data_IF_809256265244
#
_entry.id   IF_809256265244
#
_cell.length_a   1.000
_cell.length_b   1.000
_cell.length_c   1.000
_cell.angle_alpha   90.00
_cell.angle_beta   90.00
_cell.angle_gamma   90.00
#
_symmetry.space_group_name_H-M   'P 1'
#
loop_
_entity.id
_entity.type
_entity.pdbx_description
1 polymer ?
#
# COMPACT_ATOMS: atom_id res chain seq x y z
N UNK A 1 34.66 59.80 14.33
CA UNK A 1 33.10 60.16 15.27
C UNK A 1 31.96 59.67 14.63
N UNK A 2 31.26 58.93 15.67
CA UNK A 2 30.10 58.16 15.24
C UNK A 2 28.78 58.74 15.40
N UNK A 3 27.97 59.02 14.11
CA UNK A 3 26.63 59.91 14.85
C UNK A 3 26.00 59.81 16.13
N UNK A 4 26.28 60.52 17.31
CA UNK A 4 25.06 60.35 18.64
C UNK A 4 23.93 61.28 18.05
N UNK A 5 23.15 60.91 17.12
CA UNK A 5 22.31 62.13 17.30
C UNK A 5 20.86 61.07 17.39
N UNK A 6 20.47 61.32 18.90
CA UNK A 6 19.38 60.74 19.92
C UNK A 6 18.26 61.48 18.57
N UNK A 7 17.07 60.81 18.27
CA UNK A 7 15.87 60.83 17.51
C UNK A 7 14.80 61.89 18.46
N UNK A 8 14.95 63.37 17.16
CA UNK A 8 14.37 64.57 18.34
C UNK A 8 13.17 64.09 18.96
N UNK A 9 12.77 64.53 20.03
CA UNK A 9 11.64 64.61 21.08
C UNK A 9 10.15 64.37 19.86
N UNK A 10 9.16 63.40 20.23
CA UNK A 10 7.97 63.45 19.52
C UNK A 10 7.08 65.03 20.11
N UNK A 11 7.82 65.62 21.24
CA UNK A 11 6.91 67.32 20.81
C UNK A 11 7.45 68.06 20.03
N UNK A 12 8.74 67.77 19.08
CA UNK A 12 8.63 68.45 17.91
C UNK A 12 8.33 68.22 16.68
N UNK A 13 7.21 67.13 16.46
CA UNK A 13 6.73 67.07 15.34
C UNK A 13 5.37 67.39 15.17
N UNK A 14 4.72 67.87 16.60
CA UNK A 14 3.59 67.87 16.86
C UNK A 14 2.80 69.08 16.00
N UNK A 15 3.98 70.08 15.58
CA UNK A 15 3.68 71.31 15.05
C UNK A 15 3.20 71.18 13.63
N UNK A 16 4.09 70.43 12.94
CA UNK A 16 3.64 69.46 11.51
C UNK A 16 3.26 68.75 11.58
N UNK A 17 2.71 67.90 12.32
CA UNK A 17 1.60 66.73 12.21
C UNK A 17 0.29 67.42 12.25
N UNK A 18 -0.22 68.86 13.51
CA UNK A 18 -1.27 68.88 13.23
C UNK A 18 -1.73 70.17 11.85
N UNK A 19 -0.38 70.83 11.29
CA UNK A 19 -0.60 71.50 9.98
C UNK A 19 -0.94 70.34 8.89
N UNK A 20 -0.57 69.55 8.72
CA UNK A 20 -0.44 68.46 7.47
C UNK A 20 -2.01 67.91 7.98
N UNK A 21 -3.01 67.59 9.19
CA UNK A 21 -3.80 67.17 9.40
C UNK A 21 -4.86 68.23 9.17
N UNK A 22 -4.75 69.66 8.98
CA UNK A 22 -5.47 70.31 8.62
C UNK A 22 -5.77 70.65 7.20
N UNK A 23 -4.53 70.91 6.37
CA UNK A 23 -4.28 71.49 5.08
C UNK A 23 -5.11 69.89 3.71
N UNK A 24 -4.95 68.61 5.39
CA UNK A 24 -5.82 67.42 4.08
C UNK A 24 -6.88 67.26 4.18
N UNK A 25 -7.60 67.82 5.69
CA UNK A 25 -9.06 67.82 5.64
C UNK A 25 -9.84 68.34 5.49
N UNK A 26 -9.06 70.09 5.58
CA UNK A 26 -10.21 71.04 5.32
C UNK A 26 -10.36 71.05 3.57
N UNK A 27 -9.26 70.39 2.70
CA UNK A 27 -9.71 70.87 1.15
C UNK A 27 -9.36 69.60 0.44
N UNK A 28 -9.62 68.54 0.72
CA UNK A 28 -9.61 67.17 0.05
C UNK A 28 -10.42 66.38 0.55
N UNK A 29 -10.92 66.31 2.14
CA UNK A 29 -11.99 65.34 2.30
C UNK A 29 -11.63 64.44 2.87
N UNK A 30 -10.20 63.74 2.89
CA UNK A 30 -9.46 62.49 3.34
C UNK A 30 -9.52 62.30 4.91
N UNK A 31 -10.32 61.38 5.16
CA UNK A 31 -10.50 61.01 6.69
C UNK A 31 -8.99 60.21 7.11
N UNK A 32 -7.98 60.56 7.66
CA UNK A 32 -7.24 60.14 8.40
C UNK A 32 -6.81 59.43 9.75
N UNK A 33 -7.10 58.04 9.62
CA UNK A 33 -6.99 57.17 10.37
C UNK A 33 -5.45 57.18 11.01
N UNK A 34 -4.90 56.90 12.46
CA UNK A 34 -3.84 56.51 12.85
C UNK A 34 -3.50 55.36 12.96
N UNK A 35 -2.31 54.86 12.40
CA UNK A 35 -1.48 53.86 12.23
C UNK A 35 -0.97 52.84 13.05
N UNK A 36 -2.21 52.50 13.83
CA UNK A 36 -1.77 51.64 15.00
C UNK A 36 -1.42 50.22 14.78
N UNK A 37 -0.16 49.80 14.74
CA UNK A 37 0.53 48.72 14.68
C UNK A 37 0.43 47.65 15.69
N UNK A 38 0.02 47.75 16.82
CA UNK A 38 -0.71 47.19 18.00
C UNK A 38 -1.61 45.85 17.37
N UNK A 39 -2.77 46.68 16.91
CA UNK A 39 -4.37 46.51 16.32
C UNK A 39 -4.13 45.23 15.49
N UNK A 40 -3.18 45.46 14.38
CA UNK A 40 -3.12 44.72 12.96
C UNK A 40 -2.14 43.82 13.68
N UNK A 41 -1.10 43.32 14.52
CA UNK A 41 -0.14 42.50 15.17
C UNK A 41 -1.03 41.21 16.11
N UNK A 42 -2.09 42.48 16.69
CA UNK A 42 -2.82 41.17 17.63
C UNK A 42 -4.02 40.21 16.66
N UNK A 43 -4.29 41.13 15.60
CA UNK A 43 -5.22 40.37 14.36
C UNK A 43 -4.53 39.58 13.98
N UNK A 44 -3.25 39.59 13.26
CA UNK A 44 -2.32 38.83 12.95
C UNK A 44 -1.53 37.33 13.35
N UNK A 45 -1.54 37.83 14.89
CA UNK A 45 -1.52 36.45 15.58
C UNK A 45 -2.24 35.79 16.24
N UNK A 46 -3.87 36.30 16.14
CA UNK A 46 -4.85 35.40 16.06
C UNK A 46 -5.15 34.89 15.18
N UNK A 47 -5.13 35.57 13.85
CA UNK A 47 -5.39 34.66 12.52
C UNK A 47 -4.53 33.25 12.46
N UNK A 48 -3.29 33.52 12.70
CA UNK A 48 -1.76 32.48 12.59
C UNK A 48 -2.34 31.14 13.76
N UNK A 49 -2.86 31.56 14.88
CA UNK A 49 -3.32 30.85 15.85
C UNK A 49 -4.45 29.80 15.02
N UNK A 50 -5.11 30.38 14.61
CA UNK A 50 -6.86 29.67 14.07
C UNK A 50 -5.96 28.60 12.95
N UNK A 51 -5.41 28.99 11.98
CA UNK A 51 -4.49 28.49 11.36
C UNK A 51 -4.16 27.69 11.45
N UNK A 52 -3.11 27.64 12.66
CA UNK A 52 -2.44 26.37 13.03
C UNK A 52 -3.39 25.20 13.60
N UNK A 53 -4.13 25.81 14.56
CA UNK A 53 -5.52 24.95 14.87
C UNK A 53 -6.30 23.86 13.93
N UNK A 54 -6.60 24.78 12.68
CA UNK A 54 -7.33 23.66 11.84
C UNK A 54 -6.26 23.04 10.92
N UNK A 55 -4.84 23.44 10.44
CA UNK A 55 -3.85 22.55 10.16
C UNK A 55 -3.69 21.41 11.32
N UNK A 56 -3.80 21.33 11.99
CA UNK A 56 -3.49 20.19 12.90
C UNK A 56 -4.68 19.26 13.27
N UNK A 57 -5.67 19.90 13.20
CA UNK A 57 -6.72 19.35 12.91
C UNK A 57 -7.33 18.36 12.24
N UNK A 58 -6.94 18.95 10.84
CA UNK A 58 -6.99 18.43 9.36
C UNK A 58 -6.16 17.35 9.03
N UNK A 59 -4.68 17.80 9.59
CA UNK A 59 -3.71 16.64 9.69
C UNK A 59 -3.69 15.06 10.43
N UNK A 60 -4.66 15.81 11.48
CA UNK A 60 -5.03 14.20 12.32
C UNK A 60 -5.85 13.57 12.16
N UNK A 61 -7.20 14.06 11.29
CA UNK A 61 -8.40 13.49 10.41
C UNK A 61 -7.19 12.94 9.16
N UNK A 62 -6.70 13.60 8.20
CA UNK A 62 -6.24 12.36 7.13
C UNK A 62 -5.15 11.73 7.50
N UNK A 63 -4.49 11.52 8.43
CA UNK A 63 -3.86 10.71 9.17
C UNK A 63 -4.69 9.00 9.72
N UNK A 64 -5.60 9.37 10.43
CA UNK A 64 -6.61 8.26 10.43
C UNK A 64 -7.21 7.83 9.03
N UNK A 65 -7.84 8.81 8.35
CA UNK A 65 -8.47 8.30 7.37
C UNK A 65 -7.16 7.34 6.53
N UNK A 66 -5.89 7.98 6.24
CA UNK A 66 -4.76 6.99 5.70
C UNK A 66 -4.66 5.41 6.09
N UNK A 67 -4.99 6.02 7.62
CA UNK A 67 -4.13 4.34 8.50
C UNK A 67 -5.01 3.97 8.02
N UNK A 68 -6.40 3.86 8.12
CA UNK A 68 -7.69 2.96 7.76
C UNK A 68 -7.51 2.44 6.34
N UNK A 69 -7.02 3.58 5.60
CA UNK A 69 -7.24 2.73 4.23
C UNK A 69 -6.09 2.00 3.67
N UNK A 70 -4.80 2.22 4.70
CA UNK A 70 -3.60 1.12 4.63
C UNK A 70 -3.94 -0.13 5.05
N UNK A 71 -4.54 0.08 6.15
CA UNK A 71 -5.01 -1.36 6.67
C UNK A 71 -5.80 -2.18 6.14
N UNK A 72 -6.86 -1.90 5.23
CA UNK A 72 -7.84 -2.31 4.58
C UNK A 72 -7.10 -2.77 3.46
N UNK A 73 -5.67 -2.30 2.68
CA UNK A 73 -5.11 -2.99 1.55
C UNK A 73 -4.03 -3.58 1.95
N UNK A 74 -3.34 -3.59 3.21
CA UNK A 74 -2.84 -4.38 3.46
C UNK A 74 -3.84 -6.12 4.02
N UNK A 75 -4.71 -6.09 4.80
CA UNK A 75 -5.86 -6.93 4.47
C UNK A 75 -6.09 -7.58 3.60
N UNK A 76 -6.15 -6.41 2.25
CA UNK A 76 -6.20 -7.42 0.94
C UNK A 76 -5.43 -8.06 0.42
N UNK A 77 -4.14 -7.50 0.57
CA UNK A 77 -3.04 -7.99 0.27
C UNK A 77 -2.71 -9.53 0.77
N UNK A 78 -2.49 -9.86 2.02
CA UNK A 78 -2.37 -10.69 2.92
C UNK A 78 -3.52 -11.92 2.31
N UNK A 79 -4.87 -11.54 1.86
CA UNK A 79 -5.78 -12.80 1.72
C UNK A 79 -5.84 -13.69 0.38
N UNK A 80 -5.18 -11.89 -0.80
CA UNK A 80 -4.94 -12.67 -2.06
C UNK A 80 -3.21 -13.59 -1.63
N UNK A 81 -2.50 -13.46 -1.08
CA UNK A 81 -1.15 -14.33 -0.47
C UNK A 81 -1.67 -15.57 -0.11
N UNK A 82 -2.44 -15.79 0.68
CA UNK A 82 -2.85 -16.44 1.76
C UNK A 82 -3.91 -17.51 0.66
N UNK A 83 -4.53 -16.94 -0.36
CA UNK A 83 -5.56 -17.91 -1.14
C UNK A 83 -4.72 -18.46 -2.29
N UNK A 84 -3.41 -17.97 -2.92
CA UNK A 84 -2.42 -17.95 -3.79
C UNK A 84 -1.57 -19.42 -3.38
N UNK A 85 -1.43 -19.32 -1.76
CA UNK A 85 -0.50 -20.55 -0.98
C UNK A 85 -1.20 -21.51 -1.18
N UNK A 86 -2.46 -21.44 -1.09
CA UNK A 86 -3.49 -22.59 -0.56
C UNK A 86 -3.89 -23.10 -2.23
N UNK A 87 -3.66 -22.25 -2.90
CA UNK A 87 -4.13 -22.76 -4.28
C UNK A 87 -3.08 -23.85 -4.74
N UNK A 88 -1.85 -23.36 -4.78
CA UNK A 88 -0.31 -23.99 -4.54
C UNK A 88 -0.53 -25.59 -4.01
N UNK A 89 -0.59 -25.44 -2.42
CA UNK A 89 -0.83 -26.59 -2.02
C UNK A 89 -1.52 -27.81 -2.65
N UNK A 90 -3.35 -26.98 -3.29
CA UNK A 90 -3.78 -28.05 -3.83
C UNK A 90 -3.26 -28.73 -5.22
N UNK A 91 -2.41 -27.68 -5.57
CA UNK A 91 -1.69 -28.01 -7.05
C UNK A 91 -0.58 -29.02 -7.17
N UNK A 92 -0.10 -29.10 -6.15
CA UNK A 92 1.11 -29.95 -5.88
C UNK A 92 0.63 -31.28 -5.61
N UNK A 93 -0.61 -31.72 -4.63
CA UNK A 93 -0.84 -33.03 -4.67
C UNK A 93 -1.77 -33.69 -5.85
N UNK A 94 -2.22 -32.55 -6.85
CA UNK A 94 -2.85 -33.05 -8.19
C UNK A 94 -1.97 -33.43 -9.21
N UNK A 95 -0.42 -32.68 -9.21
CA UNK A 95 0.12 -33.56 -10.07
C UNK A 95 0.93 -34.65 -9.69
N UNK A 96 1.00 -35.11 -8.65
CA UNK A 96 1.73 -36.14 -8.11
C UNK A 96 1.13 -37.66 -8.66
N UNK A 97 0.12 -38.01 -9.33
CA UNK A 97 -0.26 -39.39 -10.10
C UNK A 97 0.72 -39.25 -11.98
N UNK A 98 0.74 -40.30 -11.84
CA UNK A 98 1.33 -40.64 -13.44
C UNK A 98 0.17 -40.78 -13.95
N UNK A 99 0.69 -39.95 -15.14
CA UNK A 99 -0.89 -39.67 -15.99
C UNK A 99 -0.55 -40.31 -17.46
N UNK A 100 0.58 -41.58 -17.32
CA UNK A 100 0.60 -42.38 -18.31
C UNK A 100 1.19 -43.88 -17.96
N UNK A 101 0.27 -44.43 -19.14
CA UNK A 101 0.86 -46.21 -18.59
C UNK A 101 1.35 -46.95 -20.09
N UNK A 102 2.23 -47.69 -19.40
CA UNK A 102 2.73 -48.16 -20.73
C UNK A 102 1.90 -49.79 -20.72
N UNK A 103 1.16 -49.51 -21.52
CA UNK A 103 0.80 -50.96 -21.73
C UNK A 103 1.45 -52.09 -23.00
N UNK A 104 1.22 -53.34 -22.83
CA UNK A 104 2.13 -54.24 -24.13
C UNK A 104 0.52 -55.04 -24.32
N UNK A 105 0.54 -54.25 -25.75
CA UNK A 105 -0.07 -54.82 -26.62
C UNK A 105 0.76 -55.60 -27.89
N UNK A 106 -0.22 -56.53 -28.60
CA UNK A 106 0.32 -57.56 -29.97
C UNK A 106 1.12 -57.00 -30.59
N UNK A 107 1.34 -55.87 -30.74
CA UNK A 107 1.49 -54.92 -32.17
C UNK A 107 3.57 -54.34 -30.96
N UNK A 108 3.24 -54.20 -29.70
CA UNK A 108 4.47 -54.02 -29.05
C UNK A 108 3.92 -53.07 -28.05
N UNK A 109 4.51 -52.31 -27.27
CA UNK A 109 4.45 -51.28 -26.15
C UNK A 109 3.83 -49.61 -26.64
N UNK A 110 2.73 -49.70 -25.53
CA UNK A 110 1.85 -48.31 -26.38
C UNK A 110 1.51 -47.34 -24.85
N UNK A 111 1.93 -46.24 -24.88
CA UNK A 111 2.06 -45.27 -23.98
C UNK A 111 0.34 -44.94 -24.21
N UNK A 112 -0.17 -44.87 -23.01
CA UNK A 112 -1.49 -44.75 -22.85
C UNK A 112 -1.66 -43.73 -21.77
N UNK A 113 -2.90 -42.96 -21.71
CA UNK A 113 -3.41 -42.19 -20.37
C UNK A 113 -3.43 -43.09 -19.08
N UNK A 114 -3.33 -43.16 -18.24
CA UNK A 114 -3.45 -44.14 -17.07
C UNK A 114 -4.84 -44.11 -16.77
N UNK A 115 -5.96 -43.05 -17.10
CA UNK A 115 -7.26 -42.84 -16.96
C UNK A 115 -8.23 -44.13 -18.16
N UNK A 116 -7.64 -44.41 -19.27
CA UNK A 116 -8.19 -45.13 -20.50
C UNK A 116 -7.35 -46.36 -20.56
N UNK A 117 -6.59 -46.63 -19.05
CA UNK A 117 -6.15 -48.32 -19.33
C UNK A 117 -7.47 -49.08 -18.93
N UNK A 118 -7.36 -50.48 -19.35
CA UNK A 118 -9.11 -51.27 -19.04
C UNK A 118 -8.35 -52.30 -18.44
N UNK A 119 -9.28 -53.13 -17.72
CA UNK A 119 -9.27 -54.13 -17.02
C UNK A 119 -9.01 -54.96 -17.96
N UNK A 120 -7.44 -56.24 -17.39
CA UNK A 120 -7.03 -56.98 -18.36
C UNK A 120 -5.59 -56.47 -19.33
N UNK A 121 -5.24 -55.32 -19.17
CA UNK A 121 -4.58 -54.78 -19.45
C UNK A 121 -2.92 -54.82 -19.24
N UNK A 122 -2.27 -55.64 -19.98
CA UNK A 122 -0.75 -55.42 -19.24
C UNK A 122 0.10 -54.11 -18.91
N UNK A 123 0.32 -54.18 -17.96
CA UNK A 123 1.37 -52.62 -17.71
C UNK A 123 3.05 -53.33 -17.34
N UNK A 124 3.87 -52.40 -18.50
CA UNK A 124 5.24 -52.45 -18.34
C UNK A 124 5.53 -51.31 -17.27
N UNK A 125 6.01 -51.15 -16.01
CA UNK A 125 6.62 -51.03 -15.23
C UNK A 125 8.26 -50.86 -15.36
N UNK A 126 9.03 -49.84 -15.66
CA UNK A 126 10.76 -49.88 -15.38
C UNK A 126 11.00 -49.51 -14.34
N UNK A 127 12.05 -49.85 -13.63
CA UNK A 127 12.86 -49.63 -12.46
C UNK A 127 12.95 -47.97 -12.18
N UNK A 128 11.89 -47.54 -10.73
CA UNK A 128 12.10 -45.61 -10.99
C UNK A 128 10.95 -45.62 -11.14
N UNK A 129 10.24 -46.20 -12.53
CA UNK A 129 8.83 -45.03 -12.85
C UNK A 129 7.72 -45.84 -11.57
N UNK A 130 6.67 -44.53 -11.40
CA UNK A 130 5.58 -44.36 -10.65
C UNK A 130 4.17 -45.90 -11.25
N UNK A 131 4.08 -46.54 -10.35
CA UNK A 131 2.53 -47.28 -11.01
C UNK A 131 1.37 -46.08 -11.04
N UNK A 132 1.19 -46.67 -12.29
CA UNK A 132 0.01 -45.92 -12.73
C UNK A 132 -1.51 -46.22 -12.31
N UNK A 133 -1.50 -47.48 -12.19
CA UNK A 133 -3.21 -47.92 -11.48
C UNK A 133 -2.59 -49.74 -10.50
N UNK A 134 -3.26 -49.54 -10.13
CA UNK A 134 -3.94 -50.42 -9.19
C UNK A 134 -4.00 -51.85 -9.82
N UNK A 135 -3.21 -52.93 -9.26
CA UNK A 135 -3.11 -54.29 -9.88
C UNK A 135 -2.28 -55.30 -9.19
N UNK A 136 -2.01 -56.53 -9.81
CA UNK A 136 -1.69 -57.95 -9.66
C UNK A 136 -0.26 -57.95 -10.13
N UNK A 137 0.58 -58.53 -9.66
CA UNK A 137 1.99 -58.54 -10.06
C UNK A 137 2.24 -59.84 -10.88
N UNK A 138 2.04 -60.00 -12.19
CA UNK A 138 1.83 -60.89 -13.22
C UNK A 138 3.67 -61.92 -13.60
N UNK A 139 4.14 -60.80 -13.53
CA UNK A 139 6.07 -60.85 -13.53
C UNK A 139 6.96 -60.34 -13.37
N UNK A 140 8.18 -60.47 -12.92
CA UNK A 140 9.31 -59.36 -11.85
C UNK A 140 8.54 -59.80 -10.51
N UNK A 141 10.32 -59.22 -9.73
CA UNK A 141 10.24 -58.25 -8.95
C UNK A 141 10.97 -57.50 -8.57
N UNK A 142 10.40 -56.58 -8.10
CA UNK A 142 11.20 -55.14 -7.33
C UNK A 142 10.93 -54.63 -5.68
N UNK A 143 11.82 -53.75 -5.74
CA UNK A 143 11.61 -52.70 -4.46
C UNK A 143 10.53 -51.76 -4.65
N UNK A 144 9.35 -51.64 -3.87
CA UNK A 144 8.11 -50.61 -3.95
C UNK A 144 8.15 -49.53 -2.44
N UNK A 145 8.40 -48.21 -3.12
CA UNK A 145 8.67 -47.41 -1.73
C UNK A 145 6.74 -46.74 -2.01
N UNK A 146 6.49 -46.83 -0.41
CA UNK A 146 5.17 -46.42 -0.44
C UNK A 146 4.78 -45.57 0.65
N UNK A 147 6.34 -44.34 0.82
CA UNK A 147 5.82 -43.22 1.70
C UNK A 147 5.31 -42.25 1.90
N UNK A 148 4.50 -42.32 0.57
CA UNK A 148 3.65 -40.93 0.19
C UNK A 148 2.41 -41.84 0.50
N UNK A 149 2.46 -42.94 0.43
CA UNK A 149 0.84 -43.11 1.12
C UNK A 149 0.26 -43.68 2.75
N UNK A 150 1.14 -44.10 3.03
CA UNK A 150 1.85 -44.30 4.56
C UNK A 150 2.38 -42.77 5.51
#
# INVERSE_FOLDING_TARGET
EIYNTSPPKASEYKNEINFIDEVITDNQGYQISPYDIKLLNDQEKQSEKELLKAITISGFATAQIMAFAFAVWIGRYLDLKAKNKAKEGIRKIMFQQPRIANVIKSDGIISIAAKSVKPNDIILVKAGEKFPVDGIVIDGESEVDNSIIS
#
